data_IF_026145510362
#
_entry.id   IF_026145510362
#
_cell.length_a   1.000
_cell.length_b   1.000
_cell.length_c   1.000
_cell.angle_alpha   90.00
_cell.angle_beta   90.00
_cell.angle_gamma   90.00
#
_symmetry.space_group_name_H-M   'P 1'
#
loop_
_entity.id
_entity.type
_entity.pdbx_description
1 polymer ?
#
# COMPACT_ATOMS: atom_id res chain seq x y z
N UNK A 1 -13.33 -1.58 -1.14
CA UNK A 1 -12.95 -0.29 -1.68
C UNK A 1 -11.76 -0.20 -2.24
N UNK A 2 -11.41 0.61 -2.94
CA UNK A 2 -9.64 0.33 -3.35
C UNK A 2 -9.24 2.15 -2.63
N UNK A 3 -7.74 2.09 -2.85
CA UNK A 3 -6.78 3.25 -2.60
C UNK A 3 -5.86 2.78 -3.03
N UNK A 4 -4.95 4.31 -3.83
CA UNK A 4 -4.06 4.07 -4.68
C UNK A 4 -3.31 5.31 -4.23
N UNK A 5 -1.49 5.25 -3.93
CA UNK A 5 -1.13 6.48 -3.59
C UNK A 5 0.45 5.54 -3.51
N UNK A 6 1.72 6.59 -3.96
CA UNK A 6 3.03 6.32 -3.74
C UNK A 6 3.26 6.03 -2.28
N UNK A 7 4.41 4.61 -2.45
CA UNK A 7 4.36 4.21 -0.92
C UNK A 7 5.59 5.14 -0.49
N UNK A 8 5.48 5.37 0.84
CA UNK A 8 6.48 6.71 1.60
C UNK A 8 7.31 5.61 2.68
N UNK A 9 6.34 4.92 2.83
CA UNK A 9 6.86 3.99 4.32
C UNK A 9 6.27 2.58 4.43
N UNK A 10 7.31 1.57 4.69
CA UNK A 10 7.28 0.66 5.06
C UNK A 10 7.71 0.21 6.56
N UNK A 11 6.60 -0.71 7.62
CA UNK A 11 7.32 -1.13 8.64
C UNK A 11 6.73 -2.69 9.14
N UNK A 12 8.09 -3.14 9.58
CA UNK A 12 7.49 -4.72 9.95
C UNK A 12 8.10 -4.67 11.33
N UNK A 13 7.24 -4.47 12.52
CA UNK A 13 7.21 -4.35 13.62
C UNK A 13 7.36 -6.02 14.11
N UNK A 14 9.03 -6.19 14.93
CA UNK A 14 8.98 -7.74 15.35
C UNK A 14 8.08 -8.30 16.03
N UNK A 15 7.45 -7.93 16.88
CA UNK A 15 6.47 -7.83 17.73
C UNK A 15 5.28 -8.43 17.11
N UNK A 16 4.80 -7.87 15.78
CA UNK A 16 3.63 -7.68 15.51
C UNK A 16 3.38 -9.24 14.30
N UNK A 17 3.45 -10.32 14.78
CA UNK A 17 3.46 -11.75 14.08
C UNK A 17 3.20 -11.62 12.77
N UNK A 18 4.14 -11.14 12.20
CA UNK A 18 4.22 -11.18 10.97
C UNK A 18 3.15 -9.96 9.92
N UNK A 19 2.78 -9.05 10.93
CA UNK A 19 2.01 -8.16 10.13
C UNK A 19 2.92 -6.86 9.28
N UNK A 20 2.39 -6.04 8.30
CA UNK A 20 3.54 -5.41 7.50
C UNK A 20 2.26 -3.80 7.40
N UNK A 21 2.87 -3.19 7.88
CA UNK A 21 2.21 -1.89 7.49
C UNK A 21 2.97 -1.05 6.26
N UNK A 22 2.07 -0.50 5.60
CA UNK A 22 2.50 0.10 4.20
C UNK A 22 1.58 1.45 4.40
N UNK A 23 2.30 2.74 4.04
CA UNK A 23 1.70 3.84 4.10
C UNK A 23 1.19 4.54 2.50
N UNK A 24 0.77 4.73 2.29
CA UNK A 24 0.27 5.26 1.10
C UNK A 24 0.07 6.91 1.18
N UNK A 25 0.46 7.58 -0.01
CA UNK A 25 0.18 9.39 -0.02
C UNK A 25 -0.35 9.26 -1.93
N UNK A 26 -1.31 10.06 -1.21
CA UNK A 26 -1.74 10.83 -2.51
C UNK A 26 -1.96 12.65 -2.40
N UNK A 27 -2.75 13.18 -3.19
CA UNK A 27 -2.87 14.66 -2.87
C UNK A 27 -3.77 15.11 -2.09
N UNK A 28 -4.87 13.95 -1.13
CA UNK A 28 -6.06 14.10 -0.52
C UNK A 28 -5.33 13.43 0.90
N UNK A 29 -4.15 13.16 0.61
CA UNK A 29 -3.30 12.57 2.26
C UNK A 29 -3.05 11.42 2.50
N UNK A 30 -3.08 11.03 3.24
CA UNK A 30 -2.02 9.76 3.98
C UNK A 30 -3.06 8.26 4.21
N UNK A 31 -2.73 7.39 4.01
CA UNK A 31 -3.58 6.11 4.10
C UNK A 31 -2.92 5.02 4.42
N UNK A 32 -3.02 4.20 5.88
CA UNK A 32 -2.73 3.40 6.34
C UNK A 32 -2.66 2.16 6.36
N UNK A 33 -1.78 1.18 4.89
CA UNK A 33 -2.41 -0.30 4.82
C UNK A 33 -2.17 -1.32 5.37
N UNK A 34 -2.86 -2.37 6.12
CA UNK A 34 -2.44 -3.41 6.82
C UNK A 34 -2.35 -4.68 6.36
N UNK A 35 -1.29 -5.10 6.21
CA UNK A 35 -0.81 -6.13 5.10
C UNK A 35 -0.88 -7.49 6.10
N UNK A 36 -1.54 -8.51 6.07
CA UNK A 36 -1.35 -9.37 7.07
C UNK A 36 -0.39 -10.73 6.14
N UNK A 37 0.01 -11.89 7.30
CA UNK A 37 1.11 -12.44 6.20
C UNK A 37 0.72 -13.33 5.22
N UNK A 38 -0.46 -13.64 5.20
CA UNK A 38 -1.28 -14.28 3.95
C UNK A 38 -1.12 -13.91 2.73
N UNK A 39 -1.53 -12.11 2.85
CA UNK A 39 -1.43 -11.20 1.59
C UNK A 39 -0.52 -11.01 1.33
N UNK A 40 0.42 -10.77 2.01
CA UNK A 40 2.39 -10.15 2.17
C UNK A 40 2.80 -11.29 1.02
N UNK A 41 2.95 -12.39 1.84
CA UNK A 41 2.71 -14.11 1.03
C UNK A 41 2.05 -13.90 -0.45
N UNK A 42 1.06 -13.78 -0.72
CA UNK A 42 0.76 -13.63 -2.04
C UNK A 42 1.05 -12.93 -2.86
N UNK A 43 1.36 -11.81 -2.20
CA UNK A 43 1.92 -10.30 -3.33
C UNK A 43 2.78 -9.81 -2.65
N UNK A 44 3.93 -10.82 -2.42
CA UNK A 44 5.58 -10.40 -1.76
C UNK A 44 5.81 -9.45 -2.49
N UNK A 45 5.88 -9.12 -3.84
CA UNK A 45 6.89 -8.77 -4.70
C UNK A 45 6.33 -6.82 -4.96
N UNK A 46 4.70 -6.72 -4.92
CA UNK A 46 3.92 -5.35 -5.32
C UNK A 46 4.75 -5.23 -3.58
N UNK A 47 3.95 -5.68 -2.46
CA UNK A 47 4.52 -4.88 -1.09
C UNK A 47 6.10 -4.63 -0.81
N UNK A 48 7.17 -5.57 -1.29
CA UNK A 48 8.79 -5.08 -0.93
C UNK A 48 8.64 -3.98 -2.16
N UNK A 49 8.74 -3.82 -3.24
CA UNK A 49 9.15 -3.19 -4.57
C UNK A 49 8.52 -1.85 -4.72
N UNK A 50 6.86 -2.40 -4.79
CA UNK A 50 6.26 -1.13 -5.47
C UNK A 50 6.61 0.26 -5.19
N UNK A 51 6.47 1.05 -5.73
CA UNK A 51 6.72 2.46 -5.32
C UNK A 51 5.51 3.20 -5.42
N UNK A 52 4.57 2.75 -6.46
CA UNK A 52 3.16 3.00 -6.50
C UNK A 52 2.15 1.93 -6.18
N UNK A 53 1.25 1.46 -5.29
CA UNK A 53 0.65 1.15 -5.43
C UNK A 53 -1.13 1.42 -5.17
N UNK A 54 -1.94 -0.19 -6.04
CA UNK A 54 -3.45 0.03 -6.01
C UNK A 54 -3.72 -1.09 -4.37
N UNK A 55 -4.29 -0.74 -3.05
CA UNK A 55 -4.44 -2.00 -2.67
C UNK A 55 -6.32 -1.74 -2.67
N UNK A 56 -6.64 -3.38 -2.78
CA UNK A 56 -8.04 -3.27 -2.41
C UNK A 56 -8.52 -3.56 -1.38
N UNK A 57 -9.25 -3.67 -0.64
CA UNK A 57 -9.44 -3.95 0.96
C UNK A 57 -10.79 -3.50 1.24
N UNK A 58 -10.84 -3.26 2.74
CA UNK A 58 -11.42 -3.24 3.52
C UNK A 58 -11.15 -1.89 4.25
N UNK A 59 -11.91 -1.03 5.06
CA UNK A 59 -11.87 0.51 5.72
C UNK A 59 -11.70 -0.67 7.08
N UNK A 60 -11.38 0.10 7.92
CA UNK A 60 -11.34 -0.21 9.16
C UNK A 60 -11.27 1.45 9.76
N UNK A 61 -11.73 1.83 10.91
CA UNK A 61 -11.93 2.51 11.51
C UNK A 61 -11.29 2.00 13.23
N UNK A 62 -10.19 2.46 14.03
CA UNK A 62 -10.12 2.20 15.33
C UNK A 62 -9.78 3.54 15.95
N UNK A 63 -10.99 4.00 16.83
CA UNK A 63 -10.35 5.77 17.33
C UNK A 63 -10.52 6.50 15.97
N UNK A 64 -8.94 7.38 16.44
CA UNK A 64 -9.07 8.59 15.23
C UNK A 64 -8.42 7.98 14.21
N UNK A 65 -7.71 6.69 13.85
CA UNK A 65 -6.83 6.47 12.69
C UNK A 65 -8.09 5.45 11.61
N UNK A 66 -7.64 5.79 10.38
CA UNK A 66 -8.29 4.76 9.37
C UNK A 66 -7.43 4.18 9.05
N UNK A 67 -7.71 2.68 8.86
CA UNK A 67 -6.92 1.66 8.04
C UNK A 67 -7.46 1.36 7.05
N UNK A 68 -6.58 0.72 5.81
CA UNK A 68 -7.12 -0.53 5.00
C UNK A 68 -6.67 -1.68 5.15
N UNK A 69 -7.25 -2.69 5.53
CA UNK A 69 -7.11 -3.94 5.68
C UNK A 69 -6.84 -4.78 4.23
N UNK A 70 -5.47 -4.89 3.59
CA UNK A 70 -5.31 -5.12 2.64
C UNK A 70 -6.02 -6.57 2.08
N UNK A 71 -6.86 -6.69 1.09
CA UNK A 71 -7.17 -8.05 0.47
C UNK A 71 -6.51 -8.30 -1.03
N UNK A 72 -6.58 -7.26 -1.55
CA UNK A 72 -5.50 -7.17 -3.52
C UNK A 72 -4.39 -6.07 -3.10
N UNK A 73 -3.88 -6.33 -3.51
CA UNK A 73 -2.37 -5.39 -3.93
C UNK A 73 -1.74 -5.86 -5.58
N UNK A 74 -1.96 -4.60 -6.06
CA UNK A 74 -1.37 -4.63 -7.17
C UNK A 74 0.14 -3.16 -7.52
N UNK A 75 0.93 -3.61 -7.64
CA UNK A 75 2.05 -2.45 -8.41
C UNK A 75 1.98 -1.79 -9.89
N UNK A 76 1.70 -0.57 -9.55
CA UNK A 76 0.93 0.16 -10.58
C UNK A 76 2.72 0.97 -10.85
N UNK A 77 3.37 0.82 -10.31
CA UNK A 77 4.72 1.59 -10.19
C UNK A 77 4.93 1.95 -12.09
N UNK A 78 4.66 1.08 -12.83
CA UNK A 78 4.63 1.26 -14.55
C UNK A 78 4.06 2.71 -15.12
N UNK A 79 3.18 2.90 -14.19
CA UNK A 79 2.25 4.40 -14.41
C UNK A 79 3.35 5.65 -14.21
N UNK A 80 4.38 5.50 -12.90
CA UNK A 80 5.17 6.47 -12.70
C UNK A 80 6.41 6.81 -14.29
N UNK A 81 6.33 5.46 -14.77
CA UNK A 81 7.67 5.66 -15.80
C UNK A 81 7.04 6.23 -16.73
N UNK A 82 5.55 6.57 -17.55
CA UNK A 82 5.27 6.98 -18.13
C UNK A 82 5.28 8.61 -17.86
N UNK A 83 5.78 8.83 -16.90
CA UNK A 83 5.35 10.36 -16.39
C UNK A 83 6.78 10.42 -16.34
N UNK A 84 7.72 10.13 -16.70
CA UNK A 84 9.32 10.27 -16.79
C UNK A 84 9.46 10.40 -18.16
N UNK A 85 8.72 9.86 -19.35
CA UNK A 85 8.67 9.93 -20.30
C UNK A 85 7.73 11.21 -21.17
N UNK A 86 7.66 11.99 -20.65
CA UNK A 86 7.44 13.30 -21.04
C UNK A 86 7.05 13.57 -22.59
N UNK A 87 5.70 13.90 -22.40
CA UNK A 87 4.78 14.44 -23.75
C UNK A 87 5.46 14.94 -24.76
N UNK A 88 6.25 14.51 -26.22
CA UNK A 88 6.80 14.94 -26.48
C UNK A 88 6.46 16.54 -27.57
#
# INVERSE_FOLDING_TARGET
MAVAGLVILRQRPGTAKGVIFVTLEDETGIVNVVVWRKIYERFRRAVISGRLLRVTGRMQRAHSVTHVIAEEIEDISAMLDVLVQGEG
#
